data_IF_776572844938
#
_entry.id   IF_776572844938
#
_cell.length_a   1.000
_cell.length_b   1.000
_cell.length_c   1.000
_cell.angle_alpha   90.00
_cell.angle_beta   90.00
_cell.angle_gamma   90.00
#
_symmetry.space_group_name_H-M   'P 1'
#
loop_
_entity.id
_entity.type
_entity.pdbx_description
1 polymer ?
#
# COMPACT_ATOMS: atom_id res chain seq x y z
N UNK A 1 14.32 0.86 7.42
CA UNK A 1 12.71 0.63 7.41
C UNK A 1 12.33 2.22 7.22
N UNK A 2 11.74 1.95 6.01
CA UNK A 2 11.44 3.33 5.89
C UNK A 2 9.19 3.50 6.37
N UNK A 3 9.12 4.60 7.51
CA UNK A 3 7.69 4.71 7.76
C UNK A 3 7.29 5.50 7.23
N UNK A 4 6.00 6.13 6.03
CA UNK A 4 5.69 7.20 5.68
C UNK A 4 4.79 7.48 6.47
N UNK A 5 4.28 8.80 6.90
CA UNK A 5 3.40 9.36 7.49
C UNK A 5 3.36 8.68 8.94
N UNK A 6 2.85 9.34 9.92
CA UNK A 6 2.14 8.38 11.36
C UNK A 6 2.07 7.31 10.94
N UNK A 7 3.28 6.39 11.43
CA UNK A 7 2.97 4.87 11.45
C UNK A 7 2.17 4.80 13.12
N UNK A 8 0.98 4.56 12.77
CA UNK A 8 -0.33 4.35 13.59
C UNK A 8 -0.24 3.00 13.71
N UNK A 9 -0.20 2.02 14.84
CA UNK A 9 -0.77 0.52 14.95
C UNK A 9 -2.16 0.88 15.29
N UNK A 10 -2.81 -0.06 14.65
CA UNK A 10 -3.93 -0.30 15.17
C UNK A 10 -4.55 -1.32 16.10
N UNK A 11 -5.52 -0.90 16.66
CA UNK A 11 -5.79 -2.42 17.99
C UNK A 11 -5.00 -2.48 19.23
N UNK A 12 -5.46 -3.69 20.00
CA UNK A 12 -4.96 -3.39 21.23
C UNK A 12 -3.10 -3.55 21.44
N UNK A 13 -2.89 -2.97 22.62
CA UNK A 13 -1.48 -2.89 22.99
C UNK A 13 -1.19 -4.19 23.38
N UNK A 14 -1.01 -4.65 22.61
CA UNK A 14 -0.75 -6.58 22.75
C UNK A 14 1.12 -6.23 22.73
N UNK A 15 1.61 -7.47 22.52
CA UNK A 15 3.18 -7.32 22.62
C UNK A 15 3.27 -8.12 20.88
N UNK A 16 2.38 -8.56 20.52
CA UNK A 16 2.53 -9.08 19.71
C UNK A 16 2.03 -8.01 18.30
N UNK A 17 2.88 -8.09 17.10
CA UNK A 17 2.23 -7.09 16.01
C UNK A 17 2.30 -7.74 14.83
N UNK A 18 1.20 -8.03 14.35
CA UNK A 18 0.99 -7.82 12.44
C UNK A 18 1.69 -6.99 11.76
N UNK A 19 2.82 -7.05 11.03
CA UNK A 19 3.50 -6.46 10.38
C UNK A 19 2.83 -6.57 8.79
N UNK A 20 2.51 -5.45 8.31
CA UNK A 20 1.69 -5.36 6.78
C UNK A 20 2.80 -4.37 5.98
N UNK A 21 3.20 -4.72 5.02
CA UNK A 21 4.35 -4.03 4.55
C UNK A 21 4.19 -4.10 2.77
N UNK A 22 3.85 -2.89 2.31
CA UNK A 22 3.49 -2.23 1.27
C UNK A 22 4.82 -1.44 0.49
N UNK A 23 4.77 -1.20 -0.69
CA UNK A 23 5.56 0.04 -1.04
C UNK A 23 4.55 1.04 -2.18
N UNK A 24 5.51 2.20 -2.37
CA UNK A 24 5.05 3.58 -3.97
C UNK A 24 5.72 3.20 -4.27
N UNK A 25 6.91 2.54 -4.44
CA UNK A 25 7.43 3.13 -5.71
C UNK A 25 7.06 1.78 -6.92
N UNK A 26 7.79 2.46 -7.97
CA UNK A 26 7.22 1.76 -9.22
C UNK A 26 8.19 0.85 -10.44
N UNK A 27 8.47 0.37 -10.87
CA UNK A 27 9.69 0.13 -11.88
C UNK A 27 9.32 1.31 -13.08
N UNK A 28 10.31 1.72 -13.96
CA UNK A 28 10.01 2.53 -15.17
C UNK A 28 8.95 1.54 -16.23
N UNK A 29 8.21 2.36 -16.97
CA UNK A 29 7.01 2.06 -17.63
C UNK A 29 7.67 1.21 -18.71
N UNK A 30 8.72 1.25 -19.37
CA UNK A 30 8.89 0.86 -20.25
C UNK A 30 8.04 0.64 -21.40
N UNK A 31 8.16 0.20 -22.45
CA UNK A 31 7.18 0.65 -23.68
C UNK A 31 6.04 -0.52 -24.13
N UNK A 32 5.02 -0.14 -25.07
CA UNK A 32 4.14 -1.09 -25.36
C UNK A 32 2.91 -0.90 -24.45
N UNK A 33 2.64 0.25 -24.33
CA UNK A 33 1.91 0.69 -23.49
C UNK A 33 0.77 1.48 -24.57
N UNK A 34 -0.97 1.04 -24.38
CA UNK A 34 -2.04 1.63 -25.16
C UNK A 34 -2.24 3.01 -24.47
N UNK A 35 -1.65 3.32 -23.08
CA UNK A 35 -2.58 4.17 -22.77
C UNK A 35 -1.00 4.93 -21.95
N UNK A 36 -0.95 6.42 -21.77
CA UNK A 36 0.21 7.24 -21.22
C UNK A 36 0.22 6.20 -19.94
N UNK A 37 1.62 5.64 -19.23
CA UNK A 37 1.56 4.92 -17.99
C UNK A 37 1.28 5.57 -17.09
N UNK A 38 1.65 6.96 -16.98
CA UNK A 38 1.69 7.72 -15.57
C UNK A 38 0.49 8.26 -15.48
N UNK A 39 -0.43 8.33 -16.22
CA UNK A 39 -1.91 8.97 -16.74
C UNK A 39 -2.94 7.84 -16.17
N UNK A 40 -3.96 7.89 -15.32
CA UNK A 40 -4.77 7.02 -14.77
C UNK A 40 -5.50 7.19 -15.71
N UNK A 41 -6.01 6.08 -16.13
CA UNK A 41 -7.06 5.90 -17.27
C UNK A 41 -7.85 4.92 -16.64
N UNK A 42 -9.06 4.75 -17.01
CA UNK A 42 -10.31 3.81 -16.59
C UNK A 42 -11.05 3.81 -18.01
N UNK A 43 -11.33 2.53 -18.40
CA UNK A 43 -11.05 1.69 -19.82
C UNK A 43 -12.05 0.23 -19.21
N UNK A 44 -13.10 0.43 -19.57
CA UNK A 44 -14.03 -0.84 -19.76
C UNK A 44 -14.44 -1.74 -18.49
N UNK A 45 -14.08 -1.05 -17.34
CA UNK A 45 -13.81 -1.34 -15.93
C UNK A 45 -12.82 -1.25 -14.99
N UNK A 46 -11.52 -1.27 -15.76
CA UNK A 46 -10.68 -1.26 -15.59
C UNK A 46 -9.21 0.04 -15.45
N UNK A 47 -8.85 -0.03 -14.78
CA UNK A 47 -7.76 1.28 -14.45
C UNK A 47 -6.82 1.00 -15.08
N UNK A 48 -6.32 1.32 -16.15
CA UNK A 48 -4.79 1.47 -16.51
C UNK A 48 -3.77 2.44 -16.62
N UNK A 49 -2.51 2.53 -15.51
CA UNK A 49 -1.59 3.05 -15.23
C UNK A 49 -0.28 2.44 -14.59
N UNK A 50 1.10 2.72 -14.82
CA UNK A 50 2.32 1.64 -13.80
C UNK A 50 2.13 2.47 -12.34
N UNK A 51 2.20 1.09 -11.60
CA UNK A 51 1.95 0.84 -10.44
C UNK A 51 0.45 0.86 -9.79
N UNK A 52 -0.57 0.65 -10.93
CA UNK A 52 -2.15 0.31 -10.18
C UNK A 52 -2.40 -1.16 -9.98
N UNK A 53 -1.43 -1.88 -9.90
CA UNK A 53 -1.62 -3.11 -9.72
C UNK A 53 -0.38 -3.65 -8.36
N UNK A 54 0.77 -2.71 -8.83
CA UNK A 54 2.00 -3.11 -8.33
C UNK A 54 2.68 -1.73 -7.48
N UNK A 55 2.43 -1.63 -6.78
CA UNK A 55 1.93 -2.01 -5.56
C UNK A 55 0.82 -1.18 -4.88
N UNK A 56 0.38 0.30 -5.59
CA UNK A 56 -0.23 0.87 -5.49
C UNK A 56 -1.83 0.54 -5.07
N UNK A 57 -2.12 -0.01 -5.88
CA UNK A 57 -3.69 -0.77 -5.32
C UNK A 57 -3.71 -1.70 -4.55
N UNK A 58 -3.14 -2.91 -4.16
CA UNK A 58 -3.10 -3.23 -2.75
C UNK A 58 -2.73 -2.44 -1.54
N UNK A 59 -2.26 -1.35 -1.78
CA UNK A 59 -1.38 -0.74 -0.67
C UNK A 59 -2.70 0.11 -0.35
N UNK A 60 -3.71 0.48 -0.93
CA UNK A 60 -5.19 1.37 -1.00
C UNK A 60 -5.74 0.28 -0.65
N UNK A 61 -6.44 -1.10 -1.12
CA UNK A 61 -7.14 -1.58 -0.50
C UNK A 61 -6.49 -1.84 1.07
N UNK A 62 -5.49 -2.18 1.47
CA UNK A 62 -5.15 -2.56 2.75
C UNK A 62 -5.54 -1.23 3.79
N UNK A 63 -4.46 0.29 3.16
CA UNK A 63 -5.18 1.36 3.82
C UNK A 63 -6.63 1.42 4.43
N UNK A 64 -7.70 1.35 3.41
CA UNK A 64 -9.03 1.29 3.53
C UNK A 64 -9.39 -0.04 4.66
N UNK A 65 -8.77 -0.66 3.67
CA UNK A 65 -9.63 -1.61 5.12
C UNK A 65 -8.91 -1.49 6.47
N UNK A 66 -8.12 -1.20 6.98
CA UNK A 66 -7.38 -1.18 8.18
C UNK A 66 -7.89 0.28 9.21
N UNK A 67 -8.45 1.39 8.27
CA UNK A 67 -9.29 2.76 8.27
C UNK A 67 -10.82 1.78 9.21
N UNK A 68 -11.20 1.52 7.99
CA UNK A 68 -12.31 0.64 8.52
C UNK A 68 -12.53 0.47 9.96
N UNK A 69 -11.88 -0.52 10.39
CA UNK A 69 -11.39 -1.13 11.18
C UNK A 69 -11.45 -0.22 12.20
N UNK A 70 -10.54 0.66 12.51
CA UNK A 70 -10.44 1.74 13.14
C UNK A 70 -11.43 2.86 13.47
N UNK A 71 -11.88 2.50 12.55
CA UNK A 71 -12.84 3.75 12.44
C UNK A 71 -14.41 3.15 13.13
N UNK A 72 -14.85 2.14 12.50
CA UNK A 72 -15.57 1.09 13.59
C UNK A 72 -15.39 0.61 15.21
N UNK A 73 -14.28 0.93 15.66
CA UNK A 73 -13.87 0.31 17.01
C UNK A 73 -14.11 -1.54 16.72
N UNK A 74 -13.66 -1.96 16.09
CA UNK A 74 -13.18 -3.44 15.58
C UNK A 74 -12.02 -3.82 16.35
N UNK A 75 -12.78 -5.09 17.54
CA UNK A 75 -11.42 -5.86 17.98
C UNK A 75 -10.36 -6.34 17.10
N UNK A 76 -9.13 -6.18 17.17
CA UNK A 76 -8.36 -7.28 16.76
C UNK A 76 -7.55 -7.61 17.61
N UNK A 77 -7.33 -9.17 17.36
CA UNK A 77 -6.23 -10.19 18.57
C UNK A 77 -4.79 -9.60 19.04
N UNK A 78 -4.16 -8.69 17.58
CA UNK A 78 -3.06 -8.19 17.58
C UNK A 78 -2.68 -6.95 17.02
N UNK A 79 -1.59 -5.90 17.73
CA UNK A 79 -1.33 -4.69 17.26
C UNK A 79 -1.44 -5.00 15.60
N UNK A 80 -1.75 -4.24 14.69
CA UNK A 80 -1.57 -4.21 13.51
C UNK A 80 -0.70 -3.24 12.93
N UNK A 81 0.51 -3.02 12.23
CA UNK A 81 1.19 -1.94 11.85
C UNK A 81 1.31 -2.08 10.87
N UNK A 82 0.69 -1.02 9.87
CA UNK A 82 0.88 -1.08 7.93
C UNK A 82 1.83 0.33 7.61
N UNK A 83 3.28 -0.24 6.88
CA UNK A 83 4.39 -0.11 6.47
C UNK A 83 4.95 0.03 5.32
N UNK A 84 4.31 1.71 4.70
CA UNK A 84 4.96 1.46 3.18
C UNK A 84 6.21 2.22 2.94
N UNK A 85 7.16 1.42 2.46
CA UNK A 85 8.43 1.64 1.47
C UNK A 85 8.32 2.06 0.32
N UNK A 86 9.35 2.93 -0.15
CA UNK A 86 9.47 3.65 -1.42
C UNK A 86 11.04 3.18 -2.22
N UNK A 87 11.46 1.91 -1.76
CA UNK A 87 12.97 1.43 -2.55
C UNK A 87 12.03 -0.35 -2.29
N UNK A 88 11.61 -0.88 -2.66
CA UNK A 88 11.16 -2.23 -2.87
C UNK A 88 12.08 -2.61 -4.09
N UNK A 89 11.11 -1.86 -4.88
CA UNK A 89 11.84 -2.03 -6.67
C UNK A 89 13.63 -2.11 -6.78
N UNK A 90 13.65 -1.31 -5.95
CA UNK A 90 15.68 -1.27 -5.61
C UNK A 90 16.15 -2.39 -4.80
N UNK A 91 15.30 -3.06 -4.24
CA UNK A 91 15.72 -4.33 -2.92
C UNK A 91 15.64 -3.62 -1.38
N UNK A 92 15.30 -2.37 -1.23
CA UNK A 92 14.99 -2.13 -0.23
C UNK A 92 16.42 -1.38 0.47
N UNK A 93 17.01 -0.08 -0.05
CA UNK A 93 18.83 -0.38 -0.37
C UNK A 93 18.96 1.15 0.93
N UNK A 94 17.50 1.46 1.00
CA UNK A 94 17.47 2.70 1.55
C UNK A 94 16.70 2.53 2.50
#
# INVERSE_FOLDING_TARGET
TFTVGDARDIGDEGEEVLGIFAHMDVVPAGSGWDTDPYTPTIKDGRLYARGASDDKGPTTACYYGLKIIKELGLPTSKKVRFIVGTDEESGWAD
#
